data_IF_307249600069
#
_entry.id   IF_307249600069
#
_cell.length_a   1.000
_cell.length_b   1.000
_cell.length_c   1.000
_cell.angle_alpha   90.00
_cell.angle_beta   90.00
_cell.angle_gamma   90.00
#
_symmetry.space_group_name_H-M   'P 1'
#
loop_
_entity.id
_entity.type
_entity.pdbx_description
1 polymer ?
#
# COMPACT_ATOMS: atom_id res chain seq x y z
N UNK A 1 28.33 18.88 -10.66
CA UNK A 1 28.28 19.81 -9.98
C UNK A 1 26.85 19.91 -8.97
N UNK A 2 27.48 19.79 -8.03
CA UNK A 2 26.49 19.38 -6.75
C UNK A 2 25.62 20.58 -6.63
N UNK A 3 23.93 20.28 -6.24
CA UNK A 3 23.47 22.03 -5.47
C UNK A 3 22.47 21.40 -4.71
N UNK A 4 22.35 22.10 -3.82
CA UNK A 4 21.20 21.68 -2.97
C UNK A 4 19.53 21.59 -3.44
N UNK A 5 19.19 20.95 -3.04
CA UNK A 5 17.88 20.22 -3.42
C UNK A 5 16.74 20.84 -2.00
N UNK A 6 16.10 21.73 -2.14
CA UNK A 6 15.12 22.54 -1.14
C UNK A 6 13.56 21.90 -0.65
N UNK A 7 13.19 21.53 -1.68
CA UNK A 7 12.01 21.06 -2.40
C UNK A 7 11.93 19.87 -2.21
N UNK A 8 10.61 19.30 -2.06
CA UNK A 8 10.51 17.93 -2.28
C UNK A 8 11.52 16.85 -2.13
N UNK A 9 12.40 16.98 -1.30
CA UNK A 9 14.02 16.04 -0.57
C UNK A 9 13.66 14.61 -1.03
N UNK A 10 12.32 13.95 -0.19
CA UNK A 10 12.34 13.02 -0.43
C UNK A 10 12.01 12.44 -1.79
N UNK A 11 12.23 12.80 -2.90
CA UNK A 11 11.84 12.26 -4.41
C UNK A 11 13.10 11.70 -4.13
N UNK A 12 14.46 12.21 -3.46
CA UNK A 12 15.39 11.35 -3.80
C UNK A 12 15.47 10.40 -3.13
N UNK A 13 15.02 9.71 -2.54
CA UNK A 13 14.54 8.37 -2.35
C UNK A 13 13.64 7.37 -3.13
N UNK A 14 13.03 8.13 -4.19
CA UNK A 14 12.48 7.47 -4.93
C UNK A 14 13.66 6.65 -5.95
N UNK A 15 12.71 5.97 -6.76
CA UNK A 15 11.57 5.34 -7.04
C UNK A 15 10.99 4.25 -5.95
N UNK A 16 9.46 4.54 -5.60
CA UNK A 16 8.90 3.53 -4.43
C UNK A 16 8.04 2.90 -5.03
N UNK A 17 7.71 1.10 -4.54
CA UNK A 17 6.67 0.71 -5.10
C UNK A 17 5.20 1.73 -4.82
N UNK A 18 4.65 1.50 -6.34
CA UNK A 18 3.26 1.94 -5.73
C UNK A 18 2.39 0.63 -5.48
N UNK A 19 1.08 0.58 -4.57
CA UNK A 19 0.34 -0.20 -3.77
C UNK A 19 -0.86 -0.17 -3.68
N UNK A 20 -1.69 -0.71 -3.34
CA UNK A 20 -3.07 -0.75 -3.04
C UNK A 20 -2.92 -0.70 -1.23
N UNK A 21 -3.11 0.00 -0.19
CA UNK A 21 -3.17 -0.36 1.22
C UNK A 21 -5.06 -0.57 0.99
N UNK A 22 -5.12 -1.41 1.85
CA UNK A 22 -6.53 -1.69 2.33
C UNK A 22 -6.74 -1.55 3.77
N UNK A 23 -8.23 -1.35 4.25
CA UNK A 23 -8.34 -1.17 5.20
C UNK A 23 -10.00 -2.13 5.58
N UNK A 24 -10.38 -1.26 6.49
CA UNK A 24 -12.14 -1.97 6.57
C UNK A 24 -12.53 -0.95 7.97
N UNK A 25 -13.94 -0.70 7.98
CA UNK A 25 -14.25 0.17 9.13
C UNK A 25 -14.72 -1.17 10.43
N UNK A 26 -15.10 -1.31 11.27
CA UNK A 26 -15.48 -1.90 12.20
C UNK A 26 -16.70 -3.06 11.74
N UNK A 27 -17.80 -2.13 10.67
CA UNK A 27 -18.72 -3.29 10.23
C UNK A 27 -18.38 -3.84 9.29
N UNK A 28 -17.07 -3.97 8.96
CA UNK A 28 -16.65 -4.58 7.25
C UNK A 28 -16.45 -4.23 6.27
N UNK A 29 -16.53 -2.43 6.28
CA UNK A 29 -17.04 -2.32 4.68
C UNK A 29 -15.60 -2.18 4.85
N UNK A 30 -15.32 -2.24 3.43
CA UNK A 30 -13.88 -2.17 2.64
C UNK A 30 -13.67 -1.07 2.17
N UNK A 31 -12.26 -0.04 2.41
CA UNK A 31 -11.78 0.57 1.85
C UNK A 31 -10.67 0.35 1.51
N UNK A 32 -9.91 1.25 0.03
CA UNK A 32 -8.51 0.78 -0.35
C UNK A 32 -8.21 2.36 -0.73
N UNK A 33 -6.99 2.80 -0.61
CA UNK A 33 -6.02 3.90 -1.12
C UNK A 33 -4.51 3.64 -1.91
N UNK A 34 -4.25 4.53 -2.72
CA UNK A 34 -2.96 4.10 -3.22
C UNK A 34 -1.80 4.38 -2.39
N UNK A 35 -1.02 3.82 -2.30
CA UNK A 35 0.31 4.67 -1.20
C UNK A 35 1.37 4.04 -1.88
N UNK A 36 3.12 4.66 -1.49
CA UNK A 36 4.18 4.28 -2.02
C UNK A 36 4.98 4.56 -0.80
N UNK A 37 4.27 4.97 0.33
CA UNK A 37 5.69 5.42 1.41
C UNK A 37 5.13 3.82 2.61
N UNK A 38 6.29 3.33 2.15
CA UNK A 38 6.22 1.49 3.01
C UNK A 38 7.77 1.21 3.32
N UNK A 39 8.14 0.45 4.00
CA UNK A 39 9.49 -0.24 4.01
C UNK A 39 9.41 -1.20 5.01
N UNK A 40 10.33 -2.25 4.58
CA UNK A 40 10.08 -3.33 6.01
C UNK A 40 11.56 -2.75 6.78
N UNK A 41 11.07 -3.07 8.46
CA UNK A 41 11.41 -2.01 9.00
C UNK A 41 12.46 -3.60 10.24
N UNK A 42 11.79 -4.51 10.12
CA UNK A 42 12.48 -5.64 11.18
C UNK A 42 12.10 -6.99 10.57
N UNK A 43 13.28 -8.23 10.29
CA UNK A 43 12.62 -9.57 9.80
C UNK A 43 12.08 -10.13 10.93
N UNK A 44 13.26 -10.07 12.81
CA UNK A 44 12.19 -10.62 13.44
C UNK A 44 12.03 -9.96 14.66
N UNK A 45 10.73 -9.47 15.33
CA UNK A 45 9.55 -9.91 14.31
C UNK A 45 9.27 -9.59 13.14
N UNK A 46 9.06 -9.87 12.44
CA UNK A 46 8.38 -9.13 10.98
C UNK A 46 7.77 -8.32 11.38
N UNK A 47 7.76 -7.13 10.78
CA UNK A 47 7.72 -5.75 10.76
C UNK A 47 7.79 -4.90 9.67
N UNK A 48 6.44 -3.89 8.99
CA UNK A 48 6.76 -3.16 8.12
C UNK A 48 6.07 -1.87 8.68
N UNK A 49 6.66 -0.56 7.76
CA UNK A 49 5.79 0.29 8.39
C UNK A 49 5.58 1.06 6.77
N UNK A 50 4.25 1.45 7.12
CA UNK A 50 3.43 2.29 5.66
C UNK A 50 3.19 3.63 6.20
N UNK A 51 3.53 4.95 5.79
CA UNK A 51 2.90 6.33 5.95
C UNK A 51 1.94 7.03 5.30
N UNK A 52 1.00 7.03 6.55
CA UNK A 52 -0.18 7.54 5.88
C UNK A 52 -0.78 8.93 6.16
N UNK A 53 -1.27 9.91 5.37
CA UNK A 53 -1.26 11.08 5.86
C UNK A 53 -2.90 10.99 6.68
N UNK A 54 -2.44 12.17 7.82
CA UNK A 54 -3.40 12.32 9.13
C UNK A 54 -5.21 12.23 8.39
N UNK A 55 -5.30 13.00 8.07
CA UNK A 55 -6.41 13.51 7.76
C UNK A 55 -7.25 12.50 6.81
N UNK A 56 -6.32 11.37 5.86
CA UNK A 56 -7.22 10.22 5.29
C UNK A 56 -8.16 9.25 5.77
N UNK A 57 -9.06 8.88 4.98
CA UNK A 57 -9.76 7.92 5.52
C UNK A 57 -9.80 6.76 6.02
N UNK A 58 -8.36 6.00 5.45
CA UNK A 58 -7.54 5.06 5.75
C UNK A 58 -6.79 5.03 6.79
N UNK A 59 -6.33 6.09 7.72
CA UNK A 59 -5.79 6.44 8.77
C UNK A 59 -6.28 6.47 9.92
N UNK A 60 -7.76 6.93 9.83
CA UNK A 60 -9.01 6.79 10.42
C UNK A 60 -9.48 5.75 10.57
N UNK A 61 -9.38 4.30 9.74
CA UNK A 61 -9.61 2.99 9.51
C UNK A 61 -8.57 1.98 10.66
N UNK A 62 -7.78 2.48 9.91
CA UNK A 62 -6.35 1.46 10.39
C UNK A 62 -6.30 1.78 12.04
N UNK A 63 -6.65 3.22 12.62
CA UNK A 63 -6.48 3.10 14.08
C UNK A 63 -7.40 2.99 14.98
N UNK A 64 -8.85 2.86 14.02
CA UNK A 64 -9.87 1.98 14.38
C UNK A 64 -10.04 0.48 14.93
N UNK A 65 -9.68 -0.03 13.81
CA UNK A 65 -9.66 -1.82 13.46
C UNK A 65 -8.20 -2.50 13.72
N UNK A 66 -7.15 -1.55 13.64
CA UNK A 66 -5.83 -2.14 13.80
C UNK A 66 -4.83 -3.48 12.56
N UNK A 67 -5.75 -2.95 11.78
CA UNK A 67 -5.61 -4.11 10.89
C UNK A 67 -5.30 -3.34 9.16
N UNK A 68 -4.46 -3.85 8.37
CA UNK A 68 -4.52 -3.51 7.21
C UNK A 68 -3.70 -4.79 6.15
N UNK A 69 -4.10 -4.21 4.84
CA UNK A 69 -3.08 -5.09 3.93
C UNK A 69 -2.10 -4.34 3.12
N UNK A 70 -1.18 -4.51 2.54
CA UNK A 70 -0.20 -3.93 1.58
C UNK A 70 -0.53 -5.15 0.34
N UNK A 71 -1.00 -4.91 -0.78
CA UNK A 71 -1.60 -5.22 -1.60
C UNK A 71 -0.63 -4.47 -3.09
N UNK A 72 0.20 -5.47 -3.89
CA UNK A 72 1.09 -5.52 -4.98
C UNK A 72 0.76 -5.31 -5.95
N UNK A 73 0.43 -5.01 -6.85
CA UNK A 73 -0.28 -4.70 -7.86
C UNK A 73 1.15 -4.80 -9.36
N UNK A 74 -0.03 -5.22 -10.98
CA UNK A 74 0.84 -5.13 -11.78
C UNK A 74 0.77 -3.67 -12.47
N UNK A 75 1.26 -3.51 -13.41
CA UNK A 75 0.75 -2.03 -14.43
C UNK A 75 -0.86 -2.55 -15.32
N UNK A 76 -1.58 -3.75 -15.13
CA UNK A 76 -3.04 -3.69 -15.51
C UNK A 76 -3.71 -2.82 -14.43
N UNK A 77 -3.45 -3.09 -13.49
CA UNK A 77 -3.90 -1.92 -11.96
C UNK A 77 -3.37 -0.73 -12.36
N UNK A 78 -2.62 -0.19 -13.04
CA UNK A 78 -2.24 1.64 -12.71
C UNK A 78 -3.52 2.23 -13.27
N UNK A 79 -4.52 2.12 -13.48
CA UNK A 79 -5.82 2.81 -13.55
C UNK A 79 -6.48 2.93 -12.83
N UNK A 80 -6.74 1.94 -11.91
CA UNK A 80 -7.32 1.77 -10.62
C UNK A 80 -6.36 2.46 -9.56
N UNK A 81 -4.95 2.38 -9.15
CA UNK A 81 -4.23 2.89 -8.22
C UNK A 81 -4.60 4.58 -8.88
N UNK A 82 -4.35 4.99 -9.83
CA UNK A 82 -4.72 6.48 -10.13
C UNK A 82 -6.33 6.80 -9.56
N UNK A 83 -7.09 6.23 -9.78
CA UNK A 83 -8.48 6.54 -9.35
C UNK A 83 -8.44 6.24 -7.60
N UNK A 84 -7.80 5.72 -6.65
CA UNK A 84 -8.04 5.23 -5.58
C UNK A 84 -6.39 6.36 -4.66
N UNK A 85 -5.76 6.48 -5.23
CA UNK A 85 -5.03 8.13 -5.00
C UNK A 85 -5.92 9.11 -5.33
N UNK A 86 -6.43 9.50 -5.70
CA UNK A 86 -7.53 10.95 -6.65
C UNK A 86 -8.58 10.99 -5.62
N UNK A 87 -9.58 10.27 -5.12
CA UNK A 87 -10.51 10.30 -4.42
C UNK A 87 -10.46 9.62 -2.90
N UNK A 88 -11.61 10.02 -1.94
CA UNK A 88 -11.63 9.85 -1.03
C UNK A 88 -12.80 8.23 -0.40
N UNK A 89 -12.57 7.19 0.30
CA UNK A 89 -13.18 6.38 0.78
C UNK A 89 -14.70 6.59 1.47
N UNK A 90 -14.40 8.33 2.09
CA UNK A 90 -15.39 9.13 2.66
C UNK A 90 -16.94 9.01 1.94
N UNK A 91 -16.37 9.73 0.46
CA UNK A 91 -17.22 9.95 -0.63
C UNK A 91 -17.83 8.85 -1.13
N UNK A 92 -16.82 7.53 -2.12
CA UNK A 92 -17.15 7.28 -2.80
C UNK A 92 -16.53 5.79 -2.23
N UNK A 93 -17.36 4.54 -2.67
CA UNK A 93 -17.29 3.36 -2.59
C UNK A 93 -15.98 3.39 -3.72
N UNK A 94 -14.76 3.41 -2.95
CA UNK A 94 -13.34 3.16 -4.46
C UNK A 94 -13.05 1.92 -4.76
N UNK A 95 -13.75 0.72 -4.40
CA UNK A 95 -13.20 -0.54 -5.28
C UNK A 95 -14.58 -0.72 -6.31
N UNK A 96 -16.07 0.03 -5.99
CA UNK A 96 -16.79 0.10 -7.06
C UNK A 96 -16.19 1.34 -8.28
N UNK A 97 -15.69 2.68 -7.56
CA UNK A 97 -15.38 3.42 -8.92
C UNK A 97 -14.08 2.78 -9.39
N UNK A 98 -12.93 1.98 -8.78
CA UNK A 98 -11.92 1.91 -9.27
C UNK A 98 -12.10 0.41 -10.03
N UNK A 99 -13.05 -0.20 -10.14
CA UNK A 99 -13.82 -1.43 -10.77
C UNK A 99 -12.81 -2.54 -10.38
N UNK A 100 -12.43 -2.53 -8.96
CA UNK A 100 -11.98 -3.40 -7.89
C UNK A 100 -12.29 -4.51 -7.32
N UNK A 101 -12.02 -6.16 -7.98
CA UNK A 101 -12.67 -6.49 -6.81
C UNK A 101 -11.65 -6.94 -5.50
N UNK A 102 -12.69 -6.83 -4.56
CA UNK A 102 -12.10 -7.53 -3.11
C UNK A 102 -12.25 -8.91 -3.23
N UNK A 103 -11.85 -9.76 -2.56
CA UNK A 103 -11.66 -11.11 -1.64
C UNK A 103 -10.80 -11.33 -0.37
N UNK A 104 -11.63 -11.85 0.24
CA UNK A 104 -11.55 -12.33 1.56
C UNK A 104 -9.50 -12.20 1.98
N UNK A 105 -9.08 -12.02 2.92
CA UNK A 105 -7.74 -12.01 3.05
C UNK A 105 -7.49 -13.36 4.34
N UNK A 106 -6.57 -13.73 4.50
CA UNK A 106 -6.63 -14.92 5.61
C UNK A 106 -6.21 -14.90 6.77
N UNK A 107 -5.89 -13.54 7.21
CA UNK A 107 -5.71 -13.38 8.75
C UNK A 107 -5.81 -12.40 8.76
N UNK A 108 -6.60 -11.17 8.31
CA UNK A 108 -7.20 -9.82 8.82
C UNK A 108 -8.66 -9.71 8.11
N UNK A 109 -9.42 -8.96 8.56
CA UNK A 109 -11.30 -8.52 8.18
C UNK A 109 -10.83 -7.34 6.70
N UNK A 110 -9.88 -6.90 6.30
CA UNK A 110 -9.87 -5.82 5.26
C UNK A 110 -9.19 -6.97 4.34
N UNK A 111 -10.06 -6.70 3.33
CA UNK A 111 -9.66 -7.49 1.80
C UNK A 111 -8.69 -6.96 1.15
N UNK A 112 -8.05 -8.37 0.33
CA UNK A 112 -7.43 -8.00 -0.56
C UNK A 112 -8.12 -7.73 -2.29
N UNK A 113 -7.02 -6.90 -3.18
CA UNK A 113 -7.76 -6.39 -4.02
C UNK A 113 -6.98 -8.07 -5.45
N UNK A 114 -8.15 -8.33 -5.71
CA UNK A 114 -7.75 -9.43 -6.81
C UNK A 114 -7.08 -9.07 -8.30
N UNK A 115 -6.09 -9.91 -8.21
CA UNK A 115 -4.91 -9.39 -9.81
C UNK A 115 -4.30 -9.01 -9.50
N UNK A 116 -3.91 -8.18 -8.23
CA UNK A 116 -2.29 -8.17 -7.45
C UNK A 116 -1.74 -9.57 -7.47
N UNK A 117 -0.30 -9.00 -7.30
CA UNK A 117 0.24 -10.27 -7.35
C UNK A 117 1.53 -10.81 -5.71
N UNK A 118 1.31 -9.69 -4.85
CA UNK A 118 1.56 -10.26 -3.50
C UNK A 118 0.65 -9.66 -2.83
N UNK A 119 0.63 -9.74 -1.09
CA UNK A 119 -0.56 -9.87 0.01
C UNK A 119 0.39 -9.72 1.23
N UNK A 120 0.63 -8.24 1.89
CA UNK A 120 1.57 -8.42 3.14
C UNK A 120 -0.23 -8.16 3.89
N UNK A 121 -0.24 -8.99 5.05
CA UNK A 121 -1.33 -8.60 6.02
C UNK A 121 -0.88 -8.30 6.89
N UNK A 122 -1.81 -7.22 7.95
CA UNK A 122 -0.75 -6.57 8.74
C UNK A 122 -1.84 -6.18 10.25
N UNK A 123 -1.30 -6.08 11.41
CA UNK A 123 -2.02 -6.02 12.37
C UNK A 123 -1.08 -5.04 12.77
N UNK A 124 -1.95 -3.34 13.13
CA UNK A 124 -1.12 -2.21 13.93
C UNK A 124 -0.09 -2.90 15.58
N UNK A 125 1.26 -2.48 15.05
CA UNK A 125 1.78 -2.85 16.35
C UNK A 125 1.62 -1.60 17.20
N UNK A 126 2.69 -0.60 16.07
CA UNK A 126 2.24 0.90 17.21
C UNK A 126 2.51 1.90 15.77
N UNK A 127 1.89 2.63 16.71
CA UNK A 127 1.37 4.19 15.52
C UNK A 127 2.35 5.16 15.74
N UNK A 128 3.14 6.31 15.21
CA UNK A 128 3.95 6.74 15.72
C UNK A 128 3.06 8.16 14.78
N UNK A 129 3.57 9.54 15.66
CA UNK A 129 2.85 10.75 14.81
C UNK A 129 4.05 10.87 14.17
N UNK A 130 4.26 11.42 12.92
CA UNK A 130 4.82 11.92 12.25
C UNK A 130 4.94 13.35 11.24
N UNK A 131 4.76 14.09 11.53
CA UNK A 131 3.80 15.40 11.42
C UNK A 131 2.50 15.07 10.55
N UNK A 132 2.78 15.31 9.26
CA UNK A 132 1.43 15.17 8.60
C UNK A 132 0.99 14.05 8.51
N UNK A 133 1.72 13.38 8.84
CA UNK A 133 1.52 11.40 8.19
C UNK A 133 1.57 10.90 10.03
N UNK A 134 0.73 9.66 9.99
CA UNK A 134 1.41 8.68 10.83
C UNK A 134 2.21 7.75 10.13
N UNK A 135 3.29 7.27 10.97
CA UNK A 135 4.05 5.95 10.67
C UNK A 135 3.12 5.04 11.33
N UNK A 136 2.14 4.26 10.68
CA UNK A 136 2.09 2.62 11.09
C UNK A 136 3.05 1.77 11.10
N UNK A 137 3.12 0.86 11.57
CA UNK A 137 4.18 -0.12 12.16
C UNK A 137 3.34 -1.70 12.31
N UNK A 138 3.36 -1.90 11.33
CA UNK A 138 2.40 -3.50 11.26
C UNK A 138 3.06 -4.28 11.57
N UNK A 139 2.53 -5.71 12.28
CA UNK A 139 3.34 -6.93 12.70
C UNK A 139 2.88 -7.79 11.38
N UNK A 140 3.44 -8.27 10.48
CA UNK A 140 3.06 -8.95 9.30
C UNK A 140 2.49 -10.27 10.27
N UNK A 141 1.28 -10.18 10.00
CA UNK A 141 0.37 -11.70 10.52
C UNK A 141 0.55 -13.25 9.06
N UNK A 142 0.47 -12.58 7.98
CA UNK A 142 0.50 -13.47 6.61
C UNK A 142 1.11 -13.05 5.60
N UNK A 143 2.11 -13.03 4.76
CA UNK A 143 2.33 -12.58 3.38
C UNK A 143 2.45 -14.09 2.51
N UNK A 144 1.82 -13.51 0.88
CA UNK A 144 2.06 -14.65 -0.14
C UNK A 144 1.73 -13.49 -1.34
N UNK A 145 1.98 -14.59 -2.33
CA UNK A 145 2.06 -13.98 -3.60
C UNK A 145 1.75 -15.08 -4.85
N UNK A 146 2.00 -14.48 -5.90
CA UNK A 146 2.20 -15.52 -7.07
C UNK A 146 3.23 -16.16 -7.36
N UNK A 147 2.90 -17.02 -7.39
CA UNK A 147 4.11 -18.40 -8.06
C UNK A 147 5.16 -17.80 -9.06
N UNK A 148 3.76 -17.14 -10.32
CA UNK A 148 4.38 -16.73 -11.72
C UNK A 148 5.38 -15.71 -11.68
N UNK A 149 4.95 -14.52 -10.93
CA UNK A 149 6.34 -13.10 -10.49
C UNK A 149 7.02 -13.56 -9.68
N UNK A 150 6.54 -14.70 -8.44
CA UNK A 150 7.94 -14.81 -7.19
C UNK A 150 8.30 -16.26 -7.63
N UNK A 151 9.98 -15.84 -7.53
CA UNK A 151 10.76 -17.18 -7.83
C UNK A 151 11.72 -17.17 -6.86
N UNK A 152 12.16 -18.19 -5.55
CA UNK A 152 12.80 -18.35 -4.69
C UNK A 152 12.54 -16.84 -4.20
N UNK A 153 11.55 -16.44 -3.59
CA UNK A 153 11.36 -15.27 -2.67
C UNK A 153 11.64 -13.84 -3.61
N UNK A 154 12.08 -13.71 -4.65
CA UNK A 154 12.42 -12.60 -5.25
C UNK A 154 11.55 -12.71 -6.64
N UNK A 155 11.13 -11.06 -7.05
CA UNK A 155 9.74 -10.54 -8.19
C UNK A 155 11.03 -10.82 -9.11
N UNK A 156 10.04 -11.74 -10.44
CA UNK A 156 10.90 -12.15 -11.84
C UNK A 156 10.61 -10.55 -12.43
N UNK A 157 11.19 -10.60 -13.42
CA UNK A 157 10.94 -9.57 -14.60
C UNK A 157 10.19 -9.58 -14.95
N UNK A 158 8.82 -10.29 -15.25
CA UNK A 158 8.02 -10.39 -15.78
C UNK A 158 6.56 -9.58 -15.01
N UNK A 159 6.65 -8.95 -13.08
CA UNK A 159 6.01 -8.61 -12.60
C UNK A 159 5.73 -7.24 -12.72
N UNK A 160 6.48 -7.03 -13.61
CA UNK A 160 5.90 -5.27 -13.54
C UNK A 160 5.54 -4.03 -13.19
N UNK A 161 6.37 -4.53 -12.00
CA UNK A 161 5.56 -3.00 -10.52
C UNK A 161 5.67 -2.26 -10.75
N UNK A 162 4.21 -1.33 -10.36
CA UNK A 162 5.01 -0.10 -10.51
C UNK A 162 5.68 0.34 -9.45
N UNK A 163 6.53 1.61 -10.29
CA UNK A 163 7.76 2.14 -9.00
C UNK A 163 7.36 3.63 -9.60
N UNK A 164 6.43 4.35 -8.26
CA UNK A 164 6.28 6.05 -8.34
C UNK A 164 7.46 6.95 -8.02
N UNK A 165 7.71 7.80 -9.12
CA UNK A 165 9.17 8.69 -9.26
C UNK A 165 8.52 9.83 -8.37
N UNK A 166 7.41 10.54 -8.16
CA UNK A 166 7.14 11.57 -7.64
C UNK A 166 5.86 12.42 -8.69
N UNK A 167 4.84 12.83 -8.54
CA UNK A 167 3.55 13.25 -8.46
C UNK A 167 2.76 12.37 -9.70
N UNK A 168 2.66 12.34 -10.92
CA UNK A 168 2.27 11.65 -11.86
C UNK A 168 3.19 10.78 -12.60
N UNK A 169 4.47 10.78 -12.19
CA UNK A 169 5.60 9.70 -12.88
C UNK A 169 5.54 8.24 -12.32
N UNK A 170 5.19 7.56 -13.17
CA UNK A 170 5.77 5.83 -12.59
C UNK A 170 6.48 5.34 -13.94
N UNK A 171 7.32 4.70 -13.30
CA UNK A 171 7.98 3.65 -14.14
C UNK A 171 7.95 1.62 -13.38
N UNK A 172 8.34 0.88 -14.53
CA UNK A 172 7.87 -0.50 -14.26
C UNK A 172 9.47 -1.24 -13.73
N UNK A 173 9.09 -1.83 -12.42
CA UNK A 173 10.14 -3.18 -12.44
C UNK A 173 10.77 -3.95 -13.71
N UNK A 174 11.70 -3.95 -14.18
CA UNK A 174 11.53 -5.16 -15.43
C UNK A 174 12.82 -6.14 -15.14
#
# INVERSE_FOLDING_TARGET
MLKEITLDIYHLLHPKIAFFLTSADKKGNPNVMTCAWATPVSEEPPLVVVCVAKESYTAELIKQTKEFVINIPTKKLLKALWVCGKTSGRDVDKFKKARLKGIGAIRVKPLVVEGCIGYIECRLWKAVDAGECYAFFGKVLSAYGDDNYIQKGLWTKSAEIPLHLGGSRIVYFK
#
